data_IF_180930509360
#
_entry.id   IF_180930509360
#
_cell.length_a   1.000
_cell.length_b   1.000
_cell.length_c   1.000
_cell.angle_alpha   90.00
_cell.angle_beta   90.00
_cell.angle_gamma   90.00
#
_symmetry.space_group_name_H-M   'P 1'
#
loop_
_entity.id
_entity.type
_entity.pdbx_description
1 polymer ?
#
# COMPACT_ATOMS: atom_id res chain seq x y z
N UNK A 1 -16.71 -25.14 1.05
CA UNK A 1 -17.23 -24.24 0.63
C UNK A 1 -16.05 -23.86 -0.48
N UNK A 2 -15.93 -24.45 -1.37
CA UNK A 2 -15.04 -23.19 -3.05
C UNK A 2 -15.85 -22.58 -3.31
N UNK A 3 -15.14 -21.31 -3.38
CA UNK A 3 -16.10 -20.57 -4.04
C UNK A 3 -15.09 -20.61 -5.19
N UNK A 4 -16.31 -20.76 -6.31
CA UNK A 4 -15.59 -20.56 -7.37
C UNK A 4 -15.75 -19.15 -8.14
N UNK A 5 -14.31 -18.59 -8.16
CA UNK A 5 -14.46 -17.47 -9.23
C UNK A 5 -14.87 -17.75 -10.71
N UNK A 6 -15.68 -18.33 -10.86
CA UNK A 6 -16.66 -17.75 -12.45
C UNK A 6 -16.26 -16.94 -12.95
N UNK A 7 -15.07 -16.38 -13.47
CA UNK A 7 -14.90 -14.98 -14.09
C UNK A 7 -16.06 -14.97 -15.21
N UNK A 8 -17.36 -14.81 -14.77
CA UNK A 8 -18.42 -14.16 -15.84
C UNK A 8 -18.31 -12.27 -15.78
N UNK A 9 -16.85 -11.97 -15.81
CA UNK A 9 -16.57 -10.73 -15.96
C UNK A 9 -15.71 -10.46 -16.92
N UNK A 10 -16.13 -10.95 -18.40
CA UNK A 10 -15.68 -10.38 -19.55
C UNK A 10 -15.54 -8.82 -19.89
N UNK A 11 -16.30 -7.91 -19.04
CA UNK A 11 -16.01 -6.58 -19.07
C UNK A 11 -14.70 -6.24 -18.37
N UNK A 12 -13.71 -5.91 -18.90
CA UNK A 12 -12.41 -5.22 -18.37
C UNK A 12 -13.05 -3.72 -18.02
N UNK A 13 -12.65 -3.35 -16.90
CA UNK A 13 -12.76 -1.77 -16.87
C UNK A 13 -12.03 -1.02 -18.24
N UNK A 14 -13.26 -1.40 -18.98
CA UNK A 14 -13.01 -0.40 -20.66
C UNK A 14 -12.97 0.82 -20.55
N UNK A 15 -11.70 1.40 -20.41
CA UNK A 15 -11.34 3.32 -20.70
C UNK A 15 -11.82 3.39 -22.20
N UNK A 16 -13.13 3.88 -22.29
CA UNK A 16 -13.86 4.25 -23.82
C UNK A 16 -12.80 5.38 -24.33
N UNK A 17 -12.60 5.03 -25.22
CA UNK A 17 -11.86 5.52 -26.71
C UNK A 17 -12.78 7.08 -26.68
N UNK A 18 -12.58 8.20 -27.94
CA UNK A 18 -12.86 9.18 -28.31
C UNK A 18 -13.95 9.16 -29.07
N UNK A 19 -14.12 7.80 -29.43
CA UNK A 19 -15.22 7.67 -30.39
C UNK A 19 -16.49 7.22 -29.61
N UNK A 20 -16.06 6.38 -28.47
CA UNK A 20 -17.30 6.16 -27.75
C UNK A 20 -17.53 7.24 -26.47
N UNK A 21 -16.84 7.85 -26.06
CA UNK A 21 -16.94 9.11 -25.55
C UNK A 21 -18.22 10.31 -26.60
N UNK A 22 -17.42 10.64 -27.69
CA UNK A 22 -18.11 10.92 -28.62
C UNK A 22 -19.53 11.00 -28.64
N UNK A 23 -19.91 9.53 -29.21
CA UNK A 23 -21.05 8.65 -29.33
C UNK A 23 -21.90 9.19 -27.83
N UNK A 24 -21.55 8.38 -26.80
CA UNK A 24 -21.97 8.95 -25.86
C UNK A 24 -22.58 10.44 -25.52
N UNK A 25 -22.05 11.15 -25.76
CA UNK A 25 -22.35 12.96 -25.28
C UNK A 25 -23.17 12.97 -26.39
N UNK A 26 -22.76 12.93 -27.68
CA UNK A 26 -24.02 13.25 -28.60
C UNK A 26 -25.14 12.53 -28.60
N UNK A 27 -25.32 11.36 -27.58
CA UNK A 27 -26.75 10.56 -27.18
C UNK A 27 -26.98 11.59 -25.84
N UNK A 28 -26.41 12.58 -25.55
CA UNK A 28 -26.78 13.17 -24.59
C UNK A 28 -27.30 14.44 -24.79
N UNK A 29 -26.88 14.92 -25.83
CA UNK A 29 -27.30 16.46 -26.61
C UNK A 29 -28.59 16.35 -26.78
N UNK A 30 -29.52 17.58 -26.72
CA UNK A 30 -30.75 17.44 -26.97
C UNK A 30 -31.23 17.43 -28.33
N UNK A 31 -32.09 16.52 -28.69
CA UNK A 31 -31.95 16.44 -30.00
C UNK A 31 -33.32 17.09 -30.37
N UNK A 32 -33.31 18.07 -31.51
CA UNK A 32 -34.48 19.29 -31.77
C UNK A 32 -34.08 20.05 -32.48
N UNK A 33 -35.02 20.88 -33.31
CA UNK A 33 -34.47 21.70 -34.46
C UNK A 33 -33.88 22.85 -34.43
N UNK A 34 -32.83 23.14 -33.28
CA UNK A 34 -31.68 23.75 -33.41
C UNK A 34 -30.31 22.89 -33.57
N UNK A 35 -30.24 21.60 -33.88
CA UNK A 35 -29.71 20.47 -34.50
C UNK A 35 -30.12 20.02 -35.34
N UNK A 36 -30.00 21.53 -37.00
CA UNK A 36 -30.52 21.00 -38.34
C UNK A 36 -29.31 19.59 -38.89
N UNK A 37 -30.21 18.48 -39.03
CA UNK A 37 -29.30 17.30 -40.09
C UNK A 37 -29.04 18.27 -41.28
N UNK A 38 -27.81 18.62 -41.74
CA UNK A 38 -27.48 19.35 -42.92
C UNK A 38 -27.43 18.82 -44.36
N UNK A 39 -28.86 18.71 -44.51
CA UNK A 39 -29.34 18.22 -46.45
C UNK A 39 -29.11 19.32 -46.86
N UNK A 40 -29.24 20.39 -46.05
CA UNK A 40 -30.18 21.64 -46.89
C UNK A 40 -28.76 23.10 -46.65
N UNK A 41 -27.94 22.84 -45.58
CA UNK A 41 -27.15 24.00 -44.87
C UNK A 41 -26.30 24.01 -46.14
N UNK A 42 -26.33 24.93 -47.10
CA UNK A 42 -25.51 25.52 -48.36
C UNK A 42 -23.75 25.40 -47.65
N UNK A 43 -22.76 24.85 -48.49
CA UNK A 43 -21.31 25.18 -47.92
C UNK A 43 -20.86 26.55 -47.54
N UNK A 44 -21.18 26.95 -46.57
CA UNK A 44 -20.07 27.88 -45.62
C UNK A 44 -19.00 27.63 -45.89
N UNK A 45 -17.98 28.62 -46.62
CA UNK A 45 -16.42 28.40 -46.93
C UNK A 45 -16.08 28.17 -45.49
N UNK A 46 -15.72 26.84 -45.61
CA UNK A 46 -14.61 26.33 -44.55
C UNK A 46 -13.43 27.22 -44.44
N UNK A 47 -12.92 28.09 -43.17
CA UNK A 47 -11.85 28.48 -43.42
C UNK A 47 -11.07 27.66 -42.49
N UNK A 48 -9.45 27.60 -43.09
CA UNK A 48 -9.07 26.87 -42.58
C UNK A 48 -9.34 26.69 -41.02
N UNK A 49 -9.87 25.56 -40.94
CA UNK A 49 -10.11 24.53 -39.40
C UNK A 49 -8.79 25.63 -38.33
N UNK A 50 -8.34 26.03 -37.37
CA UNK A 50 -8.16 25.83 -36.64
C UNK A 50 -7.70 24.49 -36.25
N UNK A 51 -6.67 23.58 -36.72
CA UNK A 51 -6.23 22.36 -35.96
C UNK A 51 -5.38 22.90 -34.92
N UNK A 52 -6.02 23.05 -33.62
CA UNK A 52 -4.91 23.45 -32.96
C UNK A 52 -4.24 21.56 -32.24
N UNK A 53 -3.45 21.11 -32.69
CA UNK A 53 -2.83 19.87 -32.71
C UNK A 53 -2.65 18.68 -33.21
N UNK A 54 -1.27 18.66 -33.93
CA UNK A 54 -1.14 17.05 -34.57
C UNK A 54 -1.99 15.81 -34.93
N UNK A 55 -2.76 15.80 -33.76
CA UNK A 55 -2.77 14.63 -32.98
C UNK A 55 -3.53 13.57 -34.40
N UNK A 56 -2.49 12.48 -34.66
CA UNK A 56 -3.35 11.54 -35.68
C UNK A 56 -4.42 11.10 -35.28
N UNK A 57 -5.86 10.99 -35.71
CA UNK A 57 -6.90 10.64 -35.66
C UNK A 57 -6.55 9.34 -35.76
N UNK A 58 -6.35 8.55 -34.42
CA UNK A 58 -6.18 7.14 -34.23
C UNK A 58 -6.85 6.46 -34.80
N UNK A 59 -6.73 5.50 -35.92
CA UNK A 59 -7.77 4.04 -36.66
C UNK A 59 -7.65 2.97 -34.78
N UNK A 60 -9.20 3.79 -34.62
CA UNK A 60 -9.43 3.38 -33.80
C UNK A 60 -9.94 1.51 -33.53
N UNK A 61 -9.81 1.35 -34.44
CA UNK A 61 -10.43 -0.14 -34.44
C UNK A 61 -12.05 -0.64 -34.48
N UNK A 62 -12.69 0.53 -34.22
CA UNK A 62 -14.13 0.30 -34.18
C UNK A 62 -15.02 0.34 -35.88
N UNK A 63 -14.56 -0.30 -36.76
CA UNK A 63 -15.22 -0.57 -38.25
C UNK A 63 -14.99 0.34 -38.91
N UNK A 64 -15.69 0.09 -40.24
CA UNK A 64 -15.05 0.94 -41.39
C UNK A 64 -16.05 1.96 -41.32
N UNK A 65 -16.66 2.51 -40.44
CA UNK A 65 -18.10 3.61 -40.92
C UNK A 65 -17.55 4.76 -39.27
N UNK A 66 -16.44 5.01 -39.60
CA UNK A 66 -16.29 7.09 -38.84
C UNK A 66 -16.53 7.36 -39.12
N UNK A 67 -17.13 8.27 -39.25
CA UNK A 67 -16.99 9.56 -40.29
C UNK A 67 -15.87 9.97 -40.50
N UNK A 68 -15.97 10.73 -41.66
CA UNK A 68 -14.48 11.85 -41.59
C UNK A 68 -14.52 13.04 -41.12
N UNK A 69 -13.85 14.00 -40.57
CA UNK A 69 -13.90 15.04 -39.49
C UNK A 69 -13.99 16.23 -40.35
N UNK A 70 -14.04 16.10 -41.85
CA UNK A 70 -14.91 17.05 -42.79
C UNK A 70 -15.98 16.68 -43.08
N UNK A 71 -16.70 15.54 -42.68
CA UNK A 71 -18.02 15.26 -42.86
C UNK A 71 -18.82 16.14 -41.45
N UNK A 72 -18.45 16.40 -40.39
CA UNK A 72 -18.98 16.59 -39.41
C UNK A 72 -19.15 17.86 -38.70
N UNK A 73 -20.49 18.42 -38.57
CA UNK A 73 -20.69 19.95 -38.84
C UNK A 73 -19.64 20.23 -37.52
N UNK A 74 -19.79 21.97 -37.57
CA UNK A 74 -19.05 22.76 -36.79
C UNK A 74 -19.44 22.23 -35.44
N UNK A 75 -20.39 22.50 -34.94
CA UNK A 75 -20.84 21.82 -33.67
C UNK A 75 -20.42 20.49 -33.04
N UNK A 76 -20.38 19.71 -33.65
CA UNK A 76 -19.92 17.96 -34.16
C UNK A 76 -18.71 18.05 -33.79
N UNK A 77 -17.54 19.01 -34.59
CA UNK A 77 -15.87 19.11 -34.42
C UNK A 77 -15.99 19.32 -32.77
N UNK A 78 -16.33 20.65 -32.41
CA UNK A 78 -16.57 21.15 -30.88
C UNK A 78 -16.74 20.37 -30.10
N UNK A 79 -17.61 19.07 -30.60
CA UNK A 79 -17.97 18.28 -29.28
C UNK A 79 -16.62 17.16 -29.01
N UNK A 80 -16.26 16.62 -30.81
CA UNK A 80 -15.56 15.97 -31.04
C UNK A 80 -13.57 16.30 -30.13
N UNK A 81 -13.92 17.63 -30.25
CA UNK A 81 -12.60 17.87 -29.30
C UNK A 81 -12.71 17.89 -27.91
N UNK A 82 -14.10 18.33 -27.32
CA UNK A 82 -14.61 17.69 -26.03
C UNK A 82 -14.14 16.45 -25.42
N UNK A 83 -14.49 15.54 -26.22
CA UNK A 83 -14.57 14.28 -26.25
C UNK A 83 -12.82 13.36 -26.30
N UNK A 84 -11.98 14.31 -27.11
CA UNK A 84 -10.82 13.52 -27.10
C UNK A 84 -10.12 14.38 -25.25
N UNK A 85 -10.13 15.67 -25.42
CA UNK A 85 -10.27 15.98 -23.90
C UNK A 85 -10.46 14.99 -22.70
N UNK A 86 -11.57 14.25 -22.77
CA UNK A 86 -11.99 13.27 -21.84
C UNK A 86 -11.73 12.27 -22.32
N UNK A 87 -10.67 11.62 -23.21
CA UNK A 87 -10.68 11.08 -23.15
C UNK A 87 -9.36 9.98 -22.90
N UNK A 88 -8.42 11.80 -23.34
CA UNK A 88 -6.91 11.56 -22.70
C UNK A 88 -7.46 11.74 -20.61
N UNK A 89 -8.12 12.56 -19.86
CA UNK A 89 -8.18 12.03 -19.20
C UNK A 89 -8.74 10.64 -18.21
N UNK A 90 -10.15 9.94 -19.26
CA UNK A 90 -10.34 9.15 -18.55
C UNK A 90 -9.20 7.44 -18.67
N UNK A 91 -8.41 8.05 -19.72
CA UNK A 91 -6.99 7.13 -19.93
C UNK A 91 -6.24 7.17 -18.09
N UNK A 92 -6.21 8.55 -18.43
CA UNK A 92 -5.32 9.09 -16.65
C UNK A 92 -5.80 7.93 -15.77
N UNK A 93 -7.27 8.68 -15.55
CA UNK A 93 -7.83 8.16 -14.59
C UNK A 93 -8.04 6.46 -14.58
N UNK A 94 -8.02 5.78 -15.60
CA UNK A 94 -7.85 4.31 -15.75
C UNK A 94 -6.78 3.55 -15.59
N UNK A 95 -5.49 4.36 -16.36
CA UNK A 95 -4.13 3.90 -15.34
C UNK A 95 -3.98 4.15 -13.98
N UNK A 96 -4.67 5.12 -13.27
CA UNK A 96 -4.31 5.55 -12.04
C UNK A 96 -4.90 4.13 -11.10
N UNK A 97 -5.82 3.46 -11.58
CA UNK A 97 -6.43 2.26 -10.98
C UNK A 97 -5.87 1.25 -10.68
N UNK A 98 -4.64 0.50 -11.74
CA UNK A 98 -3.41 -0.19 -11.58
C UNK A 98 -2.23 0.65 -10.36
N UNK A 99 -2.48 2.03 -10.25
CA UNK A 99 -1.46 2.63 -9.46
C UNK A 99 -2.20 2.53 -7.71
N UNK A 100 -3.16 1.77 -7.50
CA UNK A 100 -3.56 1.81 -6.75
C UNK A 100 -3.38 0.31 -5.59
N UNK A 101 -2.48 -0.53 -6.90
CA UNK A 101 -2.23 -1.98 -6.11
C UNK A 101 -0.45 -1.69 -6.16
N UNK A 102 0.07 -2.50 -4.96
CA UNK A 102 1.56 -2.04 -4.97
C UNK A 102 2.60 -2.79 -5.75
N UNK A 103 2.30 -3.61 -6.78
CA UNK A 103 2.85 -4.82 -7.71
C UNK A 103 3.03 -3.98 -8.81
N UNK A 104 1.54 -3.19 -9.35
CA UNK A 104 2.00 -2.20 -10.45
C UNK A 104 1.85 -0.54 -10.44
N UNK A 105 2.15 -0.29 -9.07
CA UNK A 105 2.24 0.90 -9.03
C UNK A 105 3.95 1.16 -9.35
N UNK A 106 4.07 2.47 -10.08
CA UNK A 106 5.03 3.39 -10.87
C UNK A 106 5.21 4.97 -10.47
N UNK A 107 4.31 5.34 -10.50
CA UNK A 107 3.88 6.65 -10.55
C UNK A 107 3.84 7.22 -9.01
N UNK A 108 2.75 6.30 -8.64
CA UNK A 108 2.51 6.43 -6.84
C UNK A 108 3.33 6.14 -5.74
N UNK A 109 4.85 5.56 -6.50
CA UNK A 109 5.62 4.52 -5.59
C UNK A 109 6.11 5.40 -5.33
N UNK A 110 6.19 7.07 -4.66
CA UNK A 110 6.93 7.87 -3.60
C UNK A 110 5.84 8.45 -2.70
N UNK A 111 4.44 8.00 -2.99
CA UNK A 111 3.52 8.43 -2.11
C UNK A 111 3.20 7.42 -1.14
N UNK A 112 3.34 6.02 -1.97
CA UNK A 112 3.12 4.79 -1.15
C UNK A 112 4.53 4.84 -0.19
N UNK A 113 5.71 4.70 -0.62
CA UNK A 113 6.41 4.65 0.34
C UNK A 113 6.29 5.82 1.39
N UNK A 114 5.84 6.93 1.26
CA UNK A 114 6.01 7.52 2.50
C UNK A 114 4.85 7.65 3.62
N UNK A 115 3.20 6.96 2.55
CA UNK A 115 2.20 6.50 4.08
C UNK A 115 2.22 5.17 4.62
N UNK A 116 3.10 4.70 4.01
CA UNK A 116 3.54 3.41 4.50
C UNK A 116 5.03 3.50 5.33
N UNK A 117 5.82 4.61 5.32
CA UNK A 117 6.58 4.91 6.10
C UNK A 117 7.83 3.65 5.39
N UNK A 118 8.20 3.60 4.15
CA UNK A 118 9.19 2.53 3.77
C UNK A 118 9.95 3.60 2.39
N UNK A 119 11.42 3.07 2.51
CA UNK A 119 11.81 2.37 3.20
C UNK A 119 12.10 3.04 4.96
N UNK A 120 12.38 2.28 5.81
CA UNK A 120 12.54 2.63 7.37
C UNK A 120 13.82 1.33 7.60
N UNK A 121 14.48 2.31 8.52
CA UNK A 121 15.66 1.50 8.91
C UNK A 121 15.03 -0.34 10.05
N UNK A 122 14.24 -0.07 10.62
CA UNK A 122 13.85 -1.05 11.01
C UNK A 122 12.49 -1.69 10.86
N UNK A 123 12.71 -1.36 9.33
CA UNK A 123 11.60 -2.42 8.92
C UNK A 123 12.18 -3.71 8.22
N UNK A 124 11.15 -4.75 8.77
CA UNK A 124 11.33 -6.06 8.62
C UNK A 124 11.33 -6.83 6.99
N UNK A 125 10.47 -5.79 5.93
CA UNK A 125 10.47 -6.39 4.72
C UNK A 125 11.41 -5.78 3.82
N UNK A 126 11.29 -6.54 2.86
CA UNK A 126 12.15 -6.56 1.73
C UNK A 126 11.76 -5.72 0.69
N UNK A 127 10.70 -5.53 0.43
CA UNK A 127 9.89 -4.75 -0.37
C UNK A 127 8.76 -4.15 0.28
N UNK A 128 8.00 -3.11 -0.47
CA UNK A 128 6.90 -2.25 -0.34
C UNK A 128 5.54 -3.42 0.04
N UNK A 129 5.73 -4.16 -1.05
CA UNK A 129 4.67 -5.20 -1.32
C UNK A 129 4.49 -5.97 0.09
N UNK A 130 5.78 -6.43 0.24
CA UNK A 130 5.51 -7.71 1.50
C UNK A 130 4.94 -6.98 2.87
N UNK A 131 5.26 -5.15 2.89
CA UNK A 131 4.59 -4.89 3.73
C UNK A 131 3.09 -4.44 3.57
N UNK A 132 2.63 -3.97 2.52
CA UNK A 132 1.38 -3.67 2.09
C UNK A 132 0.59 -5.01 2.80
N UNK A 133 0.74 -6.13 2.06
CA UNK A 133 0.55 -7.42 2.36
C UNK A 133 0.29 -8.30 3.52
N UNK A 134 1.17 -7.44 4.84
CA UNK A 134 1.48 -7.57 6.12
C UNK A 134 0.23 -7.45 7.47
N UNK A 135 -0.99 -8.66 7.12
CA UNK A 135 -2.22 -7.86 8.17
C UNK A 135 -2.11 -7.11 9.58
N UNK A 136 -0.57 -7.03 9.85
CA UNK A 136 -0.23 -6.32 11.31
C UNK A 136 -0.44 -7.38 12.09
N UNK A 137 -0.16 -7.51 13.49
CA UNK A 137 -0.78 -8.25 14.44
C UNK A 137 0.28 -7.87 16.16
N UNK A 138 -0.84 -7.52 17.13
CA UNK A 138 -0.30 -7.44 18.42
C UNK A 138 0.23 -8.51 18.86
N UNK A 139 0.60 -9.69 18.50
CA UNK A 139 0.22 -11.15 18.99
C UNK A 139 2.34 -11.08 19.63
N UNK A 140 2.43 -11.83 20.53
CA UNK A 140 3.65 -12.60 20.69
C UNK A 140 4.30 -13.02 19.79
N UNK A 141 3.13 -14.00 19.07
CA UNK A 141 3.57 -15.27 17.80
C UNK A 141 4.27 -14.24 16.82
N UNK A 142 3.44 -13.02 16.37
CA UNK A 142 3.28 -12.08 15.23
C UNK A 142 4.59 -11.18 15.23
N UNK A 143 5.38 -10.92 16.77
CA UNK A 143 6.49 -9.71 16.76
C UNK A 143 7.39 -10.88 16.59
N UNK A 144 7.68 -12.16 17.45
CA UNK A 144 8.37 -13.21 17.19
C UNK A 144 8.45 -13.63 15.68
N UNK A 145 7.70 -13.64 14.58
CA UNK A 145 7.79 -13.93 13.35
C UNK A 145 8.63 -12.48 12.59
N UNK A 146 8.28 -11.49 13.18
CA UNK A 146 9.06 -10.20 12.26
C UNK A 146 10.18 -10.31 12.83
N UNK A 147 10.93 -10.42 14.42
CA UNK A 147 12.28 -10.73 14.51
C UNK A 147 12.70 -11.83 13.80
N UNK A 148 12.41 -13.02 13.29
CA UNK A 148 12.94 -14.01 12.61
C UNK A 148 13.40 -13.64 11.36
N UNK A 149 12.38 -12.83 10.53
CA UNK A 149 12.72 -11.91 9.01
C UNK A 149 14.38 -11.20 9.87
N UNK A 150 14.67 -10.61 10.61
CA UNK A 150 15.39 -10.28 10.64
C UNK A 150 16.79 -11.16 11.17
N UNK A 151 16.61 -11.94 11.08
CA UNK A 151 17.80 -13.27 11.71
C UNK A 151 17.59 -13.32 13.24
N UNK A 152 17.05 -13.21 13.97
CA UNK A 152 16.75 -12.98 15.40
C UNK A 152 15.63 -14.14 15.83
N UNK A 153 16.17 -15.05 16.87
CA UNK A 153 15.12 -16.20 17.70
C UNK A 153 14.95 -14.87 18.95
N UNK A 154 13.55 -14.86 18.86
CA UNK A 154 12.94 -14.45 20.12
C UNK A 154 11.95 -15.17 20.62
N UNK A 155 11.46 -15.15 21.92
CA UNK A 155 10.54 -15.67 22.50
C UNK A 155 9.73 -14.15 23.39
N UNK A 156 8.58 -14.33 23.17
CA UNK A 156 7.77 -13.31 23.58
C UNK A 156 6.66 -13.84 25.18
N UNK A 157 6.64 -13.87 25.53
CA UNK A 157 5.66 -13.80 26.83
C UNK A 157 4.27 -12.53 27.50
N UNK A 158 3.31 -13.12 27.14
CA UNK A 158 2.17 -11.78 27.35
C UNK A 158 1.80 -12.52 28.85
N UNK A 159 1.79 -11.11 29.35
CA UNK A 159 1.49 -11.68 30.84
C UNK A 159 0.11 -11.95 30.76
N UNK A 160 -0.38 -13.15 31.46
CA UNK A 160 -1.78 -13.29 31.42
C UNK A 160 -2.64 -12.26 31.88
N UNK A 161 -3.80 -12.01 31.76
CA UNK A 161 -5.14 -10.93 31.99
C UNK A 161 -4.76 -11.39 33.14
N UNK A 162 -5.43 -10.64 34.16
CA UNK A 162 -5.66 -11.29 35.82
C UNK A 162 -6.25 -12.02 36.43
N UNK A 163 -6.92 -12.69 35.22
CA UNK A 163 -8.38 -13.46 35.87
C UNK A 163 -7.68 -14.95 36.02
N UNK A 164 -6.80 -15.38 37.06
CA UNK A 164 -6.34 -16.31 37.13
C UNK A 164 -4.93 -16.45 38.08
N UNK A 165 -4.94 -15.73 39.08
CA UNK A 165 -4.38 -15.85 40.23
C UNK A 165 -4.56 -16.01 41.45
N UNK A 166 -5.43 -17.01 41.88
CA UNK A 166 -5.50 -17.47 43.01
C UNK A 166 -4.35 -18.23 44.24
N UNK A 167 -3.25 -18.40 43.19
CA UNK A 167 -2.22 -19.02 43.94
C UNK A 167 -0.88 -18.47 43.68
N UNK A 168 -1.28 -17.34 43.57
CA UNK A 168 -0.27 -16.24 44.06
C UNK A 168 -0.27 -15.23 45.38
N UNK A 169 -1.11 -15.94 46.09
CA UNK A 169 -0.67 -15.97 47.77
C UNK A 169 -0.45 -17.22 48.56
N UNK A 170 0.36 -18.26 47.70
CA UNK A 170 1.22 -19.13 48.24
C UNK A 170 2.05 -18.55 49.32
N UNK A 171 2.04 -18.96 50.86
CA UNK A 171 2.91 -18.21 51.60
C UNK A 171 4.38 -18.92 51.60
N UNK A 172 4.62 -18.87 50.82
CA UNK A 172 6.57 -18.93 50.42
C UNK A 172 7.31 -19.00 49.25
N UNK A 173 6.46 -18.07 47.99
CA UNK A 173 6.78 -17.74 47.23
C UNK A 173 7.24 -16.51 47.31
N UNK A 174 8.96 -16.07 47.08
CA UNK A 174 9.59 -14.51 47.04
C UNK A 174 8.48 -14.11 46.07
N UNK A 175 8.18 -12.50 46.23
CA UNK A 175 7.36 -11.50 45.71
C UNK A 175 7.62 -11.38 44.30
N UNK A 176 9.14 -11.75 44.09
CA UNK A 176 9.65 -11.45 42.13
C UNK A 176 8.75 -12.27 41.57
N UNK A 177 8.26 -13.70 41.84
CA UNK A 177 7.57 -15.12 40.34
C UNK A 177 6.62 -14.42 40.05
N UNK A 178 5.68 -13.05 41.08
CA UNK A 178 4.13 -12.84 40.51
C UNK A 178 4.13 -11.43 39.99
N UNK A 179 5.77 -10.82 39.69
CA UNK A 179 5.45 -9.08 38.94
C UNK A 179 5.18 -9.52 37.30
N UNK A 180 4.19 -9.49 36.88
CA UNK A 180 4.02 -9.32 35.60
C UNK A 180 3.02 -8.07 35.63
N UNK A 181 4.36 -7.02 35.08
CA UNK A 181 3.90 -5.82 34.54
C UNK A 181 2.38 -5.66 34.03
N UNK A 182 1.15 -4.86 34.78
CA UNK A 182 0.01 -4.67 33.35
C UNK A 182 0.81 -3.86 32.46
N UNK A 183 0.37 -4.45 31.15
CA UNK A 183 0.77 -3.65 29.58
C UNK A 183 1.94 -3.94 29.35
N UNK A 184 2.68 -5.32 30.24
CA UNK A 184 3.96 -5.25 30.21
C UNK A 184 3.91 -6.75 29.18
N UNK A 185 4.73 -6.61 27.60
CA UNK A 185 5.27 -8.07 27.22
C UNK A 185 6.89 -7.94 27.71
N UNK A 186 7.31 -9.78 27.65
CA UNK A 186 9.20 -9.46 27.86
C UNK A 186 9.04 -10.28 26.63
N UNK A 187 10.38 -9.53 26.08
CA UNK A 187 10.89 -9.89 24.65
C UNK A 187 12.80 -10.51 25.15
N UNK A 188 12.63 -11.91 25.35
CA UNK A 188 13.57 -13.17 25.57
C UNK A 188 14.17 -12.93 23.97
N UNK A 189 15.62 -12.47 23.54
CA UNK A 189 16.58 -12.77 22.77
C UNK A 189 17.51 -13.96 22.36
N UNK A 190 17.19 -15.08 21.78
CA UNK A 190 18.53 -16.27 22.06
C UNK A 190 19.68 -16.52 20.96
N UNK A 191 19.69 -15.76 19.83
CA UNK A 191 20.36 -16.32 18.97
C UNK A 191 19.99 -14.75 18.11
N UNK A 192 21.04 -14.55 17.07
CA UNK A 192 20.85 -13.41 15.94
C UNK A 192 22.46 -13.28 15.24
N UNK A 193 22.33 -12.36 13.99
CA UNK A 193 23.09 -12.16 12.83
C UNK A 193 24.46 -11.82 14.27
N UNK A 194 25.09 -12.21 14.59
CA UNK A 194 27.00 -11.77 15.09
C UNK A 194 26.81 -10.31 14.61
N UNK A 195 27.37 -9.19 15.31
CA UNK A 195 27.52 -7.55 15.03
C UNK A 195 28.89 -7.82 14.24
N UNK A 196 29.28 -7.66 13.05
CA UNK A 196 30.31 -7.61 12.63
C UNK A 196 31.61 -6.69 13.16
N UNK A 197 31.33 -6.12 14.29
CA UNK A 197 32.36 -5.12 14.97
C UNK A 197 32.27 -5.50 16.40
N UNK A 198 32.90 -5.70 17.68
CA UNK A 198 32.75 -5.85 18.70
C UNK A 198 32.43 -4.60 19.39
N UNK A 199 31.09 -4.88 20.55
CA UNK A 199 30.82 -3.87 20.55
C UNK A 199 31.55 -3.21 21.52
N UNK A 200 31.38 -1.96 21.16
CA UNK A 200 32.24 -0.72 21.84
C UNK A 200 31.66 -0.77 23.45
N UNK A 201 32.31 -1.12 24.36
CA UNK A 201 31.83 -0.78 26.06
C UNK A 201 31.22 0.48 26.19
N UNK A 202 29.97 0.74 26.52
CA UNK A 202 29.00 1.91 26.82
C UNK A 202 29.29 2.03 28.28
N UNK A 203 29.34 3.24 28.36
CA UNK A 203 29.55 3.94 29.85
C UNK A 203 28.48 3.71 30.73
N UNK A 204 28.06 3.17 31.73
CA UNK A 204 26.79 2.26 32.37
C UNK A 204 26.40 0.67 32.47
N UNK A 205 27.09 0.14 31.54
CA UNK A 205 27.21 -0.96 30.90
C UNK A 205 27.65 -2.03 32.34
N UNK A 206 28.23 -1.78 33.48
CA UNK A 206 28.30 -2.63 34.60
C UNK A 206 27.31 -2.57 35.70
N UNK A 207 26.71 -2.97 35.71
CA UNK A 207 25.71 -3.90 36.91
C UNK A 207 26.32 -4.32 37.55
N UNK A 208 26.51 -4.12 39.22
CA UNK A 208 27.35 -4.91 40.00
C UNK A 208 26.83 -6.65 39.81
N UNK A 209 28.24 -7.61 39.86
CA UNK A 209 27.95 -9.09 39.69
C UNK A 209 27.72 -9.28 38.14
N UNK A 210 27.79 -8.40 37.57
CA UNK A 210 27.74 -8.76 35.73
C UNK A 210 28.73 -9.13 35.12
N UNK A 211 29.90 -10.21 35.37
CA UNK A 211 31.22 -9.95 34.57
C UNK A 211 30.39 -11.36 33.92
N UNK A 212 30.91 -11.36 32.52
CA UNK A 212 30.91 -10.00 31.58
C UNK A 212 29.61 -9.32 31.66
N UNK A 213 29.66 -7.78 31.17
CA UNK A 213 28.80 -7.00 31.45
C UNK A 213 27.35 -7.77 30.42
N UNK A 214 26.09 -7.71 30.92
CA UNK A 214 24.93 -7.94 30.34
C UNK A 214 25.17 -7.27 28.72
N UNK A 215 24.85 -8.02 27.64
CA UNK A 215 24.75 -7.92 26.55
C UNK A 215 23.58 -6.64 26.18
N UNK A 216 23.78 -6.21 25.55
CA UNK A 216 22.26 -4.94 25.51
C UNK A 216 21.77 -5.87 24.30
N UNK A 217 19.76 -5.21 24.24
CA UNK A 217 19.54 -6.19 23.33
C UNK A 217 19.78 -5.06 21.98
N UNK A 218 19.80 -5.72 20.80
CA UNK A 218 20.11 -5.55 19.32
C UNK A 218 19.39 -4.32 19.12
N UNK A 219 19.43 -2.91 18.88
CA UNK A 219 18.61 -1.75 18.20
C UNK A 219 17.99 -2.11 17.18
N UNK A 220 18.10 -3.35 16.26
CA UNK A 220 17.20 -3.16 14.77
C UNK A 220 16.02 -4.02 15.76
N UNK A 221 16.17 -5.07 17.27
CA UNK A 221 15.06 -5.81 17.53
C UNK A 221 14.52 -5.00 18.31
N UNK A 222 14.91 -3.50 18.90
CA UNK A 222 13.79 -3.41 19.97
C UNK A 222 13.70 -2.01 18.91
N UNK A 223 13.92 -1.56 17.70
CA UNK A 223 13.02 -0.65 17.06
C UNK A 223 12.40 -1.12 15.80
N UNK A 224 12.23 -1.97 15.67
CA UNK A 224 11.73 -3.09 15.43
C UNK A 224 10.12 -3.38 16.34
N UNK A 225 9.96 -3.81 17.57
CA UNK A 225 9.30 -4.01 18.81
C UNK A 225 8.88 -2.80 19.00
N UNK A 226 9.35 -2.03 19.15
CA UNK A 226 8.64 -0.66 19.34
C UNK A 226 7.70 -0.18 18.70
N UNK A 227 8.11 -0.28 17.17
CA UNK A 227 7.00 -0.23 16.33
C UNK A 227 5.81 -0.28 15.93
N UNK A 228 6.07 -2.20 16.59
CA UNK A 228 5.15 -2.92 16.08
C UNK A 228 3.92 -3.24 17.18
N UNK A 229 4.68 -3.21 18.49
CA UNK A 229 3.89 -3.70 19.88
C UNK A 229 2.82 -2.85 19.79
N UNK A 230 1.66 -2.99 20.83
CA UNK A 230 0.45 -2.24 20.78
C UNK A 230 0.77 -0.93 21.51
N UNK A 231 0.45 0.56 21.25
CA UNK A 231 0.32 1.72 21.70
C UNK A 231 0.54 1.89 23.38
N UNK A 232 -0.01 0.77 23.87
CA UNK A 232 0.08 1.02 25.49
C UNK A 232 0.49 0.09 26.24
N UNK A 233 1.72 -0.88 25.48
CA UNK A 233 2.12 -2.41 26.08
C UNK A 233 3.60 -1.33 26.22
N UNK A 234 4.31 -1.84 27.18
CA UNK A 234 5.87 -1.90 27.25
C UNK A 234 6.23 -3.30 27.30
N UNK A 235 7.44 -2.98 26.32
CA UNK A 235 8.29 -4.24 26.08
C UNK A 235 9.29 -3.86 26.76
N UNK A 236 9.83 -5.39 27.79
CA UNK A 236 10.93 -5.52 28.82
C UNK A 236 11.82 -6.37 27.90
N UNK A 237 12.79 -6.28 27.68
CA UNK A 237 14.27 -6.96 26.61
C UNK A 237 15.02 -8.03 27.72
N UNK A 238 15.41 -9.10 27.26
CA UNK A 238 16.03 -9.78 28.07
C UNK A 238 16.94 -10.56 27.16
N UNK A 239 18.27 -10.37 27.09
CA UNK A 239 19.22 -10.77 26.02
C UNK A 239 19.88 -12.38 26.42
N UNK A 240 18.98 -13.34 26.10
CA UNK A 240 19.70 -15.13 26.54
C UNK A 240 20.97 -15.58 25.76
N UNK A 241 22.53 -15.76 26.80
CA UNK A 241 23.69 -16.27 25.92
C UNK A 241 23.06 -17.49 26.72
N UNK A 242 23.16 -18.27 25.37
CA UNK A 242 23.38 -19.98 25.85
C UNK A 242 24.79 -19.76 25.77
N UNK A 243 25.14 -20.36 27.34
CA UNK A 243 26.68 -20.39 27.82
C UNK A 243 26.93 -22.06 27.22
#
# INVERSE_FOLDING_TARGET
MTVSCDSATDDPFLCPNKWQLWRQIMALLPRGRAWQTNLDARQIVVRDSSQVGTFEVGHTGIGAIEPTVEQLTGLQRYWLACAEVHEYLHQRACALMEEMFCDTTKELRGEWGHDYGFPDSCEPYDTLCDKVVAVGGSTCAYLASLAARLGYTVECDECPTATARADCLEANLDALDCDCELNAIRIRIFDGPKPLVPTVFEADALVADCTPPCPSAPEQVVCLIERFKPAHVRAIYEVVTNV
#
